data_IF_915285652231
#
_entry.id   IF_915285652231
#
_cell.length_a   1.000
_cell.length_b   1.000
_cell.length_c   1.000
_cell.angle_alpha   90.00
_cell.angle_beta   90.00
_cell.angle_gamma   90.00
#
_symmetry.space_group_name_H-M   'P 1'
#
loop_
_entity.id
_entity.type
_entity.pdbx_description
1 polymer ?
#
# COMPACT_ATOMS: atom_id res chain seq x y z
N UNK A 1 10.94 2.88 -5.74
CA UNK A 1 10.45 1.50 -4.99
C UNK A 1 10.50 0.53 -6.35
N UNK A 2 11.00 -0.98 -6.30
CA UNK A 2 10.83 -1.60 -7.35
C UNK A 2 10.35 -3.03 -6.72
N UNK A 3 9.67 -3.89 -7.04
CA UNK A 3 9.02 -5.26 -6.50
C UNK A 3 9.03 -6.31 -7.68
N UNK A 4 8.51 -7.06 -7.12
CA UNK A 4 8.39 -8.31 -7.96
C UNK A 4 6.57 -8.53 -7.66
N UNK A 5 5.45 -9.14 -8.26
CA UNK A 5 4.64 -9.67 -8.18
C UNK A 5 4.39 -11.33 -8.69
N UNK A 6 5.33 -11.66 -9.21
CA UNK A 6 5.21 -12.75 -10.01
C UNK A 6 4.69 -14.02 -9.15
N UNK A 7 3.96 -14.67 -9.84
CA UNK A 7 2.78 -15.86 -9.55
C UNK A 7 2.08 -15.91 -8.06
N UNK A 8 1.91 -14.34 -7.66
CA UNK A 8 0.90 -14.13 -6.78
C UNK A 8 -0.44 -13.33 -7.42
N UNK A 9 -1.34 -14.05 -7.22
CA UNK A 9 -2.87 -13.27 -7.58
C UNK A 9 -3.27 -12.09 -7.18
N UNK A 10 -3.78 -11.14 -7.88
CA UNK A 10 -4.55 -10.05 -7.32
C UNK A 10 -6.05 -10.00 -7.33
N UNK A 11 -6.44 -9.62 -5.97
CA UNK A 11 -7.52 -10.03 -6.06
C UNK A 11 -8.81 -8.47 -5.68
N UNK A 12 -9.94 -8.48 -6.34
CA UNK A 12 -10.58 -7.04 -6.60
C UNK A 12 -11.64 -7.31 -5.21
N UNK A 13 -11.68 -6.16 -4.63
CA UNK A 13 -12.37 -5.49 -3.21
C UNK A 13 -13.29 -5.08 -3.89
N UNK A 14 -14.32 -5.61 -4.27
CA UNK A 14 -15.73 -4.71 -5.10
C UNK A 14 -16.91 -5.00 -4.36
N UNK A 15 -17.38 -4.41 -2.84
CA UNK A 15 -18.28 -4.74 -2.36
C UNK A 15 -18.68 -5.64 -1.71
N UNK A 16 -17.76 -6.74 -1.70
CA UNK A 16 -17.93 -7.78 -0.90
C UNK A 16 -17.10 -7.77 0.17
N UNK A 17 -16.28 -7.41 0.37
CA UNK A 17 -14.92 -7.71 1.73
C UNK A 17 -15.20 -6.94 2.63
N UNK A 18 -15.12 -5.58 2.15
CA UNK A 18 -15.14 -4.46 3.03
C UNK A 18 -16.43 -3.30 2.89
N UNK A 19 -16.94 -2.74 3.56
CA UNK A 19 -17.75 -1.38 3.54
C UNK A 19 -16.84 -0.29 4.06
N UNK A 20 -16.63 0.92 3.51
CA UNK A 20 -16.57 0.75 2.16
C UNK A 20 -15.64 -0.33 1.31
N UNK A 21 -15.86 -0.14 -0.04
CA UNK A 21 -14.87 -1.18 -0.51
C UNK A 21 -14.55 -0.20 -1.73
N UNK A 22 -13.32 -1.05 -2.63
CA UNK A 22 -12.57 -0.43 -3.66
C UNK A 22 -11.22 -0.33 -3.47
N UNK A 23 -10.78 -1.73 -3.87
CA UNK A 23 -9.05 -1.48 -3.92
C UNK A 23 -8.78 -2.69 -5.08
N UNK A 24 -7.84 -3.29 -5.34
CA UNK A 24 -7.15 -4.51 -5.69
C UNK A 24 -6.52 -4.33 -5.69
N UNK A 25 -5.70 -5.80 -4.36
CA UNK A 25 -4.34 -6.10 -4.05
C UNK A 25 -3.98 -7.23 -4.48
N UNK A 26 -2.64 -7.65 -3.93
CA UNK A 26 -1.96 -8.72 -4.34
C UNK A 26 -0.31 -8.31 -3.30
N UNK A 27 -0.07 -9.05 -3.37
CA UNK A 27 1.25 -9.09 -2.29
C UNK A 27 2.50 -8.99 -3.17
N UNK A 28 3.84 -8.12 -2.47
CA UNK A 28 4.98 -8.61 -3.17
C UNK A 28 5.73 -9.86 -3.05
N UNK A 29 6.47 -10.43 -4.16
CA UNK A 29 7.54 -11.70 -3.65
C UNK A 29 8.02 -10.88 -2.37
N UNK A 30 7.90 -12.07 -1.18
CA UNK A 30 8.82 -11.43 0.23
C UNK A 30 10.36 -10.31 0.12
N UNK A 31 11.05 -10.94 -0.78
CA UNK A 31 12.82 -10.56 -0.93
C UNK A 31 12.73 -10.06 -2.08
N UNK A 32 11.95 -9.16 -2.88
CA UNK A 32 12.15 -8.78 -4.01
C UNK A 32 12.33 -7.13 -3.96
N UNK A 33 11.03 -6.72 -2.72
CA UNK A 33 11.18 -4.87 -2.33
C UNK A 33 13.07 -4.45 -2.48
N UNK A 34 12.97 -3.59 -3.19
CA UNK A 34 14.20 -2.81 -2.82
C UNK A 34 13.64 -1.15 -2.71
N UNK A 35 14.35 -0.38 -2.46
CA UNK A 35 14.57 1.27 -2.60
C UNK A 35 13.84 1.87 -1.60
N UNK A 36 13.09 3.15 -1.55
CA UNK A 36 12.64 3.60 -0.79
C UNK A 36 11.18 4.57 -0.78
N UNK A 37 10.37 4.21 -0.50
CA UNK A 37 8.79 4.82 -0.37
C UNK A 37 8.86 5.67 1.56
N UNK A 38 8.47 7.21 0.79
CA UNK A 38 7.76 8.15 1.48
C UNK A 38 6.02 8.42 2.02
N UNK A 39 5.47 8.07 2.89
CA UNK A 39 4.06 7.90 2.66
C UNK A 39 3.23 9.51 2.90
N UNK A 40 2.93 9.78 2.50
CA UNK A 40 2.16 11.41 2.43
C UNK A 40 0.88 11.45 3.36
N UNK A 41 0.21 10.39 4.07
CA UNK A 41 -0.61 10.23 4.86
C UNK A 41 -0.22 10.31 6.24
N UNK A 42 -0.84 10.63 7.07
CA UNK A 42 -0.56 9.80 9.18
C UNK A 42 -1.30 8.69 8.66
N UNK A 43 -0.78 8.09 9.85
CA UNK A 43 -1.47 6.67 9.85
C UNK A 43 -1.29 6.24 11.46
N UNK A 44 -2.88 6.20 11.77
CA UNK A 44 -2.69 5.30 13.38
C UNK A 44 -2.38 3.98 13.40
N UNK A 45 -1.46 3.23 14.75
CA UNK A 45 -1.10 2.38 14.84
C UNK A 45 -1.25 2.21 16.42
N UNK A 46 -2.05 1.03 17.23
CA UNK A 46 -1.59 0.95 18.60
C UNK A 46 -1.93 2.73 19.22
N UNK A 47 -3.09 3.22 18.90
CA UNK A 47 -3.61 4.61 19.33
C UNK A 47 -2.49 6.00 19.31
N UNK A 48 -1.51 5.57 18.65
CA UNK A 48 -0.51 6.94 18.35
C UNK A 48 -0.65 7.14 16.56
N UNK A 49 -0.20 8.44 16.65
CA UNK A 49 -0.32 9.00 15.28
C UNK A 49 0.94 8.70 13.86
N UNK A 50 1.29 8.07 13.63
CA UNK A 50 2.54 8.25 12.66
C UNK A 50 2.54 9.19 11.77
N UNK A 51 3.87 10.11 11.43
CA UNK A 51 3.86 10.97 10.19
C UNK A 51 5.11 11.03 9.82
N UNK A 52 5.49 11.62 8.57
CA UNK A 52 6.41 11.59 7.65
C UNK A 52 7.11 9.92 7.69
N UNK A 53 6.34 9.03 7.90
CA UNK A 53 6.79 7.56 7.25
C UNK A 53 7.64 7.42 6.62
N UNK A 54 9.23 7.09 6.37
CA UNK A 54 9.75 6.88 5.12
C UNK A 54 10.24 5.09 5.72
N UNK A 55 9.92 4.34 4.26
CA UNK A 55 11.00 2.87 4.75
C UNK A 55 11.98 2.47 3.52
N UNK A 56 12.89 2.18 4.02
CA UNK A 56 14.11 1.83 3.32
C UNK A 56 14.13 0.29 3.20
N UNK A 57 13.79 -0.29 1.18
CA UNK A 57 14.23 -1.98 1.59
C UNK A 57 15.10 -2.53 1.22
N UNK A 58 15.91 -3.30 1.32
CA UNK A 58 16.72 -4.33 1.28
C UNK A 58 16.34 -5.58 0.70
N UNK A 59 16.26 -6.09 -0.11
CA UNK A 59 15.66 -7.80 -0.51
C UNK A 59 14.67 -7.84 0.16
N UNK A 60 13.83 -7.14 0.00
CA UNK A 60 12.24 -7.35 0.85
C UNK A 60 12.05 -7.03 2.20
N UNK A 61 13.14 -6.76 2.45
CA UNK A 61 13.62 -6.15 4.26
C UNK A 61 13.51 -4.71 4.64
N UNK A 62 12.91 -4.48 5.09
CA UNK A 62 12.58 -3.16 5.55
C UNK A 62 14.02 -2.61 6.61
N UNK A 63 15.09 -2.14 6.11
CA UNK A 63 16.34 -2.08 7.22
C UNK A 63 16.94 -0.68 7.74
N UNK A 64 15.93 0.25 6.90
CA UNK A 64 15.40 1.53 7.44
C UNK A 64 14.41 2.08 7.60
N UNK A 65 13.19 2.38 8.59
CA UNK A 65 12.19 3.04 8.88
C UNK A 65 12.52 4.47 9.86
N UNK A 66 11.76 5.56 9.41
CA UNK A 66 11.52 7.02 9.89
C UNK A 66 10.59 7.29 10.47
N UNK A 67 9.95 7.93 11.42
CA UNK A 67 8.78 9.01 11.59
C UNK A 67 8.74 10.34 12.24
N UNK A 68 7.63 10.62 12.73
CA UNK A 68 8.00 11.90 13.69
C UNK A 68 7.98 11.12 15.12
N UNK A 69 7.93 9.57 15.51
CA UNK A 69 8.60 8.93 16.03
C UNK A 69 9.10 7.55 15.71
N UNK A 70 10.75 8.06 15.50
CA UNK A 70 11.46 6.83 14.85
C UNK A 70 11.34 5.59 15.94
N UNK A 71 11.75 5.78 17.05
CA UNK A 71 12.14 4.50 18.05
C UNK A 71 10.75 3.82 18.15
N UNK A 72 9.04 4.71 18.19
CA UNK A 72 8.54 4.29 18.21
C UNK A 72 7.78 2.91 17.32
N UNK A 73 8.34 3.50 15.66
CA UNK A 73 7.99 2.87 14.13
C UNK A 73 8.67 1.57 14.31
N UNK A 74 10.02 1.88 15.01
CA UNK A 74 11.12 0.37 15.06
C UNK A 74 10.94 -0.24 15.59
N UNK A 75 10.03 0.14 17.09
CA UNK A 75 9.35 -0.97 17.97
C UNK A 75 7.99 -1.96 17.32
N UNK A 76 7.60 -1.34 16.86
CA UNK A 76 6.24 -1.87 16.08
C UNK A 76 6.98 -3.05 14.87
N UNK A 77 8.29 -2.59 13.96
CA UNK A 77 8.84 -3.57 13.10
C UNK A 77 9.22 -4.13 13.86
N UNK A 78 10.04 -4.31 14.95
CA UNK A 78 10.66 -5.08 15.95
C UNK A 78 9.86 -6.42 16.39
N UNK A 79 8.55 -6.16 16.53
CA UNK A 79 7.57 -7.37 16.94
C UNK A 79 8.29 -8.72 16.74
N UNK A 80 8.16 -8.88 15.65
CA UNK A 80 8.52 -10.31 14.88
C UNK A 80 9.44 -9.99 13.87
N UNK A 81 10.40 -10.95 13.06
CA UNK A 81 10.53 -11.62 11.90
C UNK A 81 9.78 -10.45 10.79
N UNK A 82 8.72 -10.81 10.90
CA UNK A 82 7.86 -10.89 9.32
C UNK A 82 7.14 -9.47 9.15
N UNK A 83 7.42 -8.21 10.93
CA UNK A 83 6.78 -7.74 10.43
C UNK A 83 7.56 -6.61 9.95
N UNK A 84 9.27 -6.50 9.47
CA UNK A 84 9.70 -5.86 8.74
C UNK A 84 10.13 -6.05 7.28
N UNK A 85 8.82 -7.56 6.41
CA UNK A 85 8.71 -7.71 5.30
C UNK A 85 6.96 -6.73 4.97
N UNK A 86 6.89 -6.94 3.53
CA UNK A 86 5.77 -6.72 3.09
C UNK A 86 4.38 -7.87 2.31
N UNK A 87 3.41 -7.74 3.24
CA UNK A 87 2.75 -8.80 3.28
C UNK A 87 1.74 -8.66 2.06
N UNK A 88 1.38 -7.29 1.88
CA UNK A 88 0.24 -7.07 1.16
C UNK A 88 1.01 -5.57 0.11
N UNK A 89 0.55 -5.39 -1.37
CA UNK A 89 0.38 -4.04 -1.90
C UNK A 89 -0.55 -3.87 -2.58
N UNK A 90 -1.59 -2.84 -2.36
CA UNK A 90 -2.78 -2.71 -3.05
C UNK A 90 -2.81 -1.37 -3.68
N UNK A 91 -4.08 -1.48 -4.61
CA UNK A 91 -4.11 -0.05 -5.29
C UNK A 91 -6.02 0.57 -5.22
N UNK A 92 -6.05 1.73 -4.19
CA UNK A 92 -7.10 2.27 -3.54
C UNK A 92 -7.87 3.23 -5.08
N UNK A 93 -9.13 2.80 -5.46
CA UNK A 93 -9.69 3.18 -6.35
C UNK A 93 -11.44 3.22 -5.82
N UNK A 94 -11.85 3.84 -4.80
CA UNK A 94 -13.00 4.40 -4.34
C UNK A 94 -13.16 5.75 -4.47
N UNK A 95 -13.90 5.99 -5.81
CA UNK A 95 -14.50 7.36 -5.91
C UNK A 95 -14.91 8.32 -5.05
N UNK A 96 -15.38 7.59 -4.01
CA UNK A 96 -16.15 8.62 -2.80
C UNK A 96 -14.92 8.81 -1.56
N UNK A 97 -13.78 8.01 -1.78
CA UNK A 97 -13.01 8.22 -0.49
C UNK A 97 -11.45 8.98 -1.12
N UNK A 98 -11.93 10.63 -0.90
CA UNK A 98 -10.72 10.82 -1.15
C UNK A 98 -9.73 11.85 -0.25
N UNK A 99 -9.79 11.94 1.21
CA UNK A 99 -8.50 12.31 2.02
C UNK A 99 -8.77 11.40 3.16
N UNK A 100 -7.10 11.61 3.84
CA UNK A 100 -7.11 10.53 4.69
C UNK A 100 -8.30 10.81 6.25
N UNK A 101 -8.73 9.78 6.77
CA UNK A 101 -10.02 9.96 7.74
C UNK A 101 -9.09 9.57 9.03
N UNK A 102 -7.76 9.08 8.95
CA UNK A 102 -7.12 8.03 9.73
C UNK A 102 -7.78 6.66 10.34
N UNK A 103 -8.48 6.42 9.82
CA UNK A 103 -9.37 5.21 9.92
C UNK A 103 -8.75 4.14 8.88
N UNK A 104 -8.40 3.00 8.98
CA UNK A 104 -7.34 2.13 7.82
C UNK A 104 -8.56 1.57 6.68
N UNK A 105 -9.62 1.02 7.54
CA UNK A 105 -10.58 0.74 6.13
C UNK A 105 -11.25 1.77 5.06
N UNK A 106 -11.01 3.16 5.12
CA UNK A 106 -11.25 3.90 4.78
C UNK A 106 -10.06 4.36 3.76
N UNK A 107 -9.15 4.59 4.52
CA UNK A 107 -7.62 4.95 4.41
C UNK A 107 -7.42 4.10 3.05
N UNK A 108 -7.02 2.97 3.29
CA UNK A 108 -6.76 1.90 2.07
C UNK A 108 -7.03 2.41 0.79
N UNK A 109 -8.37 2.48 1.11
CA UNK A 109 -9.86 2.88 -0.24
C UNK A 109 -9.51 3.87 -1.21
N UNK A 110 -8.79 4.92 -0.36
CA UNK A 110 -8.92 6.09 -1.23
C UNK A 110 -8.31 6.26 -3.24
N UNK A 111 -9.15 6.68 -3.50
CA UNK A 111 -8.96 6.84 -5.01
C UNK A 111 -7.76 7.30 -5.28
N UNK A 112 -7.13 7.12 -6.38
CA UNK A 112 -5.25 7.38 -6.90
C UNK A 112 -5.01 6.81 -5.74
N UNK A 113 -4.76 6.37 -4.35
CA UNK A 113 -3.58 6.02 -3.89
C UNK A 113 -2.86 4.15 -4.08
N UNK A 114 -1.94 4.15 -3.42
CA UNK A 114 -1.44 2.88 -2.73
C UNK A 114 -1.47 2.36 -1.25
N UNK A 115 -1.48 1.14 -1.29
CA UNK A 115 -0.67 0.75 -0.01
C UNK A 115 0.35 -0.23 0.44
N UNK A 116 1.31 -0.22 0.95
CA UNK A 116 2.29 -1.27 1.35
C UNK A 116 1.62 -1.38 2.86
N UNK A 117 1.88 -2.82 3.04
CA UNK A 117 1.54 -3.13 4.10
C UNK A 117 2.23 -4.36 4.84
N UNK A 118 3.66 -3.80 5.59
CA UNK A 118 4.35 -4.27 6.90
C UNK A 118 3.38 -5.77 7.23
N UNK A 119 3.69 -6.72 7.58
CA UNK A 119 3.89 -7.91 8.23
C UNK A 119 2.59 -8.86 7.64
N UNK A 120 1.59 -9.37 8.07
CA UNK A 120 1.39 -10.53 7.36
C UNK A 120 0.72 -10.40 6.31
N UNK A 121 0.83 -11.32 5.15
CA UNK A 121 -0.07 -11.53 4.00
C UNK A 121 -1.57 -12.18 4.25
N UNK A 122 -2.45 -11.65 3.32
CA UNK A 122 -4.03 -12.52 3.39
C UNK A 122 -3.47 -14.33 2.66
N UNK A 123 -4.27 -15.15 2.69
CA UNK A 123 -4.39 -15.91 1.90
C UNK A 123 -4.83 -16.08 0.83
N UNK A 124 -5.62 -15.38 0.27
CA UNK A 124 -6.00 -14.74 -0.71
C UNK A 124 -4.92 -14.43 -2.04
N UNK A 125 -4.12 -14.09 -1.46
CA UNK A 125 -2.79 -13.94 -2.09
C UNK A 125 -1.17 -13.46 -1.49
N UNK A 126 -1.29 -15.13 -1.28
CA UNK A 126 0.00 -15.33 -0.40
C UNK A 126 1.27 -15.69 -0.71
N UNK A 127 2.24 -14.50 0.04
CA UNK A 127 3.72 -14.45 -0.46
C UNK A 127 4.44 -15.24 0.65
N UNK A 128 4.03 -15.81 1.44
CA UNK A 128 4.37 -17.02 2.64
C UNK A 128 4.98 -15.78 3.90
N UNK A 129 4.86 -14.61 4.11
CA UNK A 129 5.13 -13.48 4.97
C UNK A 129 4.36 -13.67 6.19
N UNK A 130 4.56 -14.31 7.30
CA UNK A 130 3.82 -14.41 8.64
C UNK A 130 4.19 -13.07 9.72
N UNK A 131 3.11 -12.61 10.29
CA UNK A 131 3.84 -11.50 11.10
C UNK A 131 2.21 -11.81 12.35
N UNK A 132 2.60 -10.86 13.32
CA UNK A 132 1.47 -10.68 14.27
C UNK A 132 0.98 -9.40 14.03
N UNK A 133 1.42 -8.39 13.19
CA UNK A 133 1.11 -7.33 12.55
C UNK A 133 0.63 -7.65 11.25
N UNK A 134 -0.08 -5.93 10.65
CA UNK A 134 -0.47 -6.32 9.11
C UNK A 134 -1.06 -4.78 9.50
N UNK A 135 0.01 -3.41 8.98
CA UNK A 135 -0.59 -2.38 9.04
C UNK A 135 -0.50 -1.51 7.32
N UNK A 136 -1.07 -1.09 7.36
CA UNK A 136 -1.69 -0.53 6.07
C UNK A 136 -0.94 0.91 6.17
N UNK A 137 -0.17 1.31 5.23
CA UNK A 137 0.46 2.34 4.86
C UNK A 137 0.31 3.06 3.47
N UNK A 138 -0.48 4.21 3.34
CA UNK A 138 -1.19 4.55 2.59
C UNK A 138 -0.13 5.95 1.97
N UNK A 139 -0.20 5.88 0.53
CA UNK A 139 0.51 6.90 -0.33
C UNK A 139 -0.27 7.07 -1.43
N UNK A 140 -0.88 8.68 -1.82
CA UNK A 140 -1.67 9.05 -2.20
C UNK A 140 -0.73 9.22 -3.41
N UNK A 141 -1.24 9.24 -4.82
CA UNK A 141 -0.74 9.74 -5.89
C UNK A 141 -1.33 10.65 -7.11
N UNK A 142 -1.94 11.09 -6.17
CA UNK A 142 -3.18 12.37 -7.26
C UNK A 142 -2.04 13.82 -6.91
N UNK A 143 -2.26 14.41 -7.64
CA UNK A 143 -1.40 15.80 -8.21
C UNK A 143 -1.13 17.09 -6.70
N UNK A 144 -1.82 17.00 -5.83
CA UNK A 144 -2.56 17.45 -4.54
C UNK A 144 -1.63 17.15 -3.83
N UNK A 145 -1.25 15.81 -3.86
CA UNK A 145 -0.44 14.87 -2.96
C UNK A 145 0.84 15.02 -3.55
N UNK A 146 1.35 15.34 -4.35
CA UNK A 146 2.70 15.08 -5.12
C UNK A 146 3.12 14.49 -6.57
N UNK A 147 1.41 14.40 -6.99
CA UNK A 147 1.84 12.96 -8.03
C UNK A 147 2.42 11.36 -7.90
N UNK A 148 2.46 11.33 -8.86
CA UNK A 148 3.15 9.39 -8.61
C UNK A 148 3.23 9.14 -9.71
N UNK A 149 3.72 7.61 -10.09
CA UNK A 149 3.50 6.25 -11.13
C UNK A 149 4.28 4.98 -10.94
N UNK A 150 3.10 4.50 -11.34
CA UNK A 150 2.85 3.02 -11.37
C UNK A 150 3.84 2.63 -12.52
N UNK A 151 4.23 1.71 -12.86
CA UNK A 151 4.80 0.84 -13.74
C UNK A 151 4.60 -0.27 -13.48
N UNK A 152 4.34 -1.28 -14.66
CA UNK A 152 4.66 -2.92 -14.61
C UNK A 152 5.32 -3.15 -16.36
N UNK A 153 6.26 -3.98 -15.82
CA UNK A 153 7.63 -4.18 -16.50
C UNK A 153 8.08 -3.48 -17.67
N UNK A 154 7.85 -1.89 -17.17
CA UNK A 154 8.81 -0.55 -18.10
C UNK A 154 7.59 -0.10 -18.78
N UNK A 155 6.24 -0.39 -18.31
CA UNK A 155 4.62 -0.47 -19.24
C UNK A 155 3.95 0.67 -17.65
N UNK A 156 4.22 1.79 -17.99
CA UNK A 156 3.46 2.82 -17.26
C UNK A 156 1.81 2.77 -17.05
N UNK A 157 1.22 2.38 -15.97
CA UNK A 157 0.14 1.66 -16.02
C UNK A 157 -0.66 2.85 -15.15
N UNK A 158 -0.19 3.36 -13.92
CA UNK A 158 -1.04 5.00 -13.88
C UNK A 158 0.04 5.55 -13.47
N UNK A 159 -0.68 6.97 -13.60
CA UNK A 159 0.36 8.09 -13.50
C UNK A 159 -1.13 9.47 -13.10
N UNK A 160 -0.46 9.76 -11.79
CA UNK A 160 -1.37 10.91 -10.70
C UNK A 160 -2.69 10.78 -10.45
N UNK A 161 -2.57 9.35 -10.16
CA UNK A 161 -3.32 8.61 -9.28
C UNK A 161 -4.54 8.40 -10.24
N UNK A 162 -4.67 8.30 -11.86
CA UNK A 162 -5.03 7.62 -13.15
C UNK A 162 -4.89 6.80 -13.58
N UNK A 163 -5.57 5.85 -14.11
CA UNK A 163 -5.09 4.36 -15.13
C UNK A 163 -4.87 5.61 -16.48
N UNK A 164 -3.76 5.10 -17.21
CA UNK A 164 -3.63 5.31 -18.31
C UNK A 164 -3.75 4.47 -19.57
N UNK A 165 -3.39 3.74 -19.03
CA UNK A 165 -3.59 2.35 -19.95
C UNK A 165 -5.39 1.86 -19.92
N UNK A 166 -5.46 1.77 -21.60
CA UNK A 166 -6.95 1.90 -22.03
C UNK A 166 -7.76 0.50 -21.45
N UNK A 167 -7.38 -0.23 -20.92
CA UNK A 167 -7.73 -1.71 -20.78
C UNK A 167 -8.26 -1.56 -18.92
N UNK A 168 -7.61 -0.46 -18.38
CA UNK A 168 -8.03 -0.36 -16.84
C UNK A 168 -8.60 1.12 -16.60
N UNK A 169 -8.81 1.96 -17.95
CA UNK A 169 -9.69 3.07 -17.58
C UNK A 169 -10.94 3.04 -17.17
N UNK A 170 -11.60 2.08 -16.93
CA UNK A 170 -12.61 1.62 -16.51
C UNK A 170 -12.54 1.77 -14.84
N UNK A 171 -11.50 1.79 -14.58
CA UNK A 171 -11.34 1.87 -12.79
C UNK A 171 -11.00 3.59 -12.71
N UNK A 172 -10.76 4.34 -13.98
CA UNK A 172 -11.08 5.99 -13.30
C UNK A 172 -12.26 6.15 -12.44
N UNK A 173 -12.27 7.06 -11.77
CA UNK A 173 -13.57 6.99 -11.08
C UNK A 173 -14.64 7.95 -11.64
N UNK A 174 -14.42 8.48 -12.75
CA UNK A 174 -15.65 8.98 -13.62
C UNK A 174 -16.54 7.71 -14.44
N UNK A 175 -15.57 6.70 -14.01
CA UNK A 175 -16.58 5.42 -14.89
C UNK A 175 -16.80 4.71 -13.66
N UNK A 176 -16.32 5.02 -12.19
CA UNK A 176 -16.78 3.80 -11.17
C UNK A 176 -18.28 4.29 -10.37
N UNK A 177 -18.93 5.46 -10.73
CA UNK A 177 -19.71 6.41 -10.49
C UNK A 177 -21.30 6.00 -11.07
#
# INVERSE_FOLDING_TARGET
LTFSIKDIPAIPCAGRMNIPDGEVFTAPVRDSINGTISYNTPSVYQGFTFENICLTFENGKIVKATANDTERINKVFDTDEGARYVGEFAIGVNPYVLHPMKDILFDEKIMGSIHLTPGNCYDEAPNGNVSSIHWDLVWIQRPEYGGGEIYFDDVLVRKDGRFVLPSLQCLNPEELV
#
